data_IF_456720309307
#
_entry.id   IF_456720309307
#
_cell.length_a   1.000
_cell.length_b   1.000
_cell.length_c   1.000
_cell.angle_alpha   90.00
_cell.angle_beta   90.00
_cell.angle_gamma   90.00
#
_symmetry.space_group_name_H-M   'P 1'
#
loop_
_entity.id
_entity.type
_entity.pdbx_description
1 polymer ?
#
# COMPACT_ATOMS: atom_id res chain seq x y z
N UNK A 1 -29.49 9.48 -19.19
CA UNK A 1 -27.77 9.46 -19.69
C UNK A 1 -27.71 7.79 -18.54
N UNK A 2 -26.69 7.18 -19.00
CA UNK A 2 -26.67 6.13 -18.60
C UNK A 2 -26.18 6.14 -17.35
N UNK A 3 -25.86 5.62 -16.33
CA UNK A 3 -25.17 5.77 -14.96
C UNK A 3 -24.12 4.98 -15.17
N UNK A 4 -22.95 5.83 -15.20
CA UNK A 4 -21.38 5.71 -15.46
C UNK A 4 -21.06 4.67 -14.28
N UNK A 5 -20.76 3.55 -13.79
CA UNK A 5 -20.30 2.71 -12.68
C UNK A 5 -18.73 3.61 -13.08
N UNK A 6 -18.03 4.32 -11.89
CA UNK A 6 -16.40 4.32 -12.26
C UNK A 6 -16.00 3.36 -11.72
N UNK A 7 -14.36 2.69 -11.68
CA UNK A 7 -13.68 2.34 -11.58
C UNK A 7 -12.86 2.43 -10.25
N UNK A 8 -12.66 1.75 -9.54
CA UNK A 8 -11.56 2.05 -8.87
C UNK A 8 -9.90 1.41 -9.02
N UNK A 9 -8.76 1.73 -9.61
CA UNK A 9 -8.32 0.94 -10.26
C UNK A 9 -6.86 0.48 -10.05
N UNK A 10 -7.21 0.86 -8.36
CA UNK A 10 -6.05 0.13 -7.64
C UNK A 10 -6.33 -0.15 -5.80
N UNK A 11 -7.10 -1.03 -5.47
CA UNK A 11 -7.62 -1.25 -4.06
C UNK A 11 -7.20 -3.58 -3.77
N UNK A 12 -7.22 -3.44 -2.53
CA UNK A 12 -6.60 -4.19 -1.75
C UNK A 12 -7.55 -4.92 -1.00
N UNK A 13 -8.35 -5.94 -1.27
CA UNK A 13 -9.52 -6.90 -0.73
C UNK A 13 -8.84 -8.02 0.00
N UNK A 14 -7.86 -8.32 0.27
CA UNK A 14 -7.03 -9.64 0.71
C UNK A 14 -7.58 -9.57 2.97
N UNK A 15 -8.34 -10.60 2.95
CA UNK A 15 -8.33 -10.82 4.64
C UNK A 15 -6.81 -10.69 5.47
N UNK A 16 -7.09 -10.73 6.86
CA UNK A 16 -5.55 -11.11 7.52
C UNK A 16 -5.97 -12.14 8.02
N UNK A 17 -6.44 -13.27 7.01
CA UNK A 17 -6.02 -14.71 7.16
C UNK A 17 -5.09 -14.93 6.25
N UNK A 18 -5.12 -14.35 4.83
CA UNK A 18 -4.28 -14.68 3.51
C UNK A 18 -2.73 -13.68 4.06
N UNK A 19 -2.92 -12.61 4.35
CA UNK A 19 -1.72 -11.48 4.25
C UNK A 19 -0.79 -10.66 5.45
N UNK A 20 -2.02 -11.00 6.26
CA UNK A 20 -1.67 -9.94 7.97
C UNK A 20 -0.69 -10.62 8.27
N UNK A 21 0.63 -10.66 8.28
CA UNK A 21 1.85 -11.08 9.23
C UNK A 21 1.53 -9.56 10.26
N UNK A 22 0.98 -10.31 11.61
CA UNK A 22 1.80 -8.85 12.77
C UNK A 22 2.51 -8.33 12.79
N UNK A 23 3.52 -8.15 11.46
CA UNK A 23 4.92 -7.14 11.36
C UNK A 23 4.45 -6.22 10.10
N UNK A 24 3.68 -6.58 9.26
CA UNK A 24 3.05 -5.40 8.30
C UNK A 24 2.17 -4.81 8.97
N UNK A 25 0.77 -5.16 9.74
CA UNK A 25 0.35 -4.64 10.12
C UNK A 25 0.64 -3.63 10.84
N UNK A 26 1.87 -3.70 11.76
CA UNK A 26 2.67 -2.71 12.58
C UNK A 26 3.27 -1.91 11.73
N UNK A 27 4.10 -2.07 10.54
CA UNK A 27 4.75 -1.12 9.84
C UNK A 27 3.80 -0.22 8.93
N UNK A 28 2.35 -0.67 8.69
CA UNK A 28 1.16 0.16 8.46
C UNK A 28 1.21 0.95 9.38
N UNK A 29 0.83 0.44 10.54
CA UNK A 29 0.15 1.38 11.71
C UNK A 29 1.30 2.21 12.32
N UNK A 30 2.59 1.81 11.98
CA UNK A 30 3.62 2.43 13.43
C UNK A 30 5.19 2.51 12.37
N UNK A 31 5.80 2.02 11.34
CA UNK A 31 6.29 2.58 10.48
C UNK A 31 6.51 4.19 10.41
N UNK A 32 5.30 5.06 10.33
CA UNK A 32 5.39 6.30 10.01
C UNK A 32 5.38 7.11 11.30
N UNK A 33 5.56 6.35 12.69
CA UNK A 33 6.10 7.60 13.46
C UNK A 33 7.80 7.37 14.16
N UNK A 34 8.33 7.08 13.16
CA UNK A 34 9.80 6.96 12.86
C UNK A 34 10.24 8.15 11.56
N UNK A 35 9.23 8.46 10.90
CA UNK A 35 10.11 9.89 9.98
C UNK A 35 9.75 10.70 10.96
N UNK A 36 8.80 11.07 11.82
CA UNK A 36 9.23 11.79 13.60
C UNK A 36 10.62 12.19 13.99
N UNK A 37 11.69 11.34 13.80
CA UNK A 37 12.65 11.39 14.20
C UNK A 37 13.82 12.83 13.29
N UNK A 38 12.80 12.75 12.06
CA UNK A 38 13.94 14.16 11.44
C UNK A 38 13.07 15.21 12.04
N UNK A 39 12.08 14.74 13.08
CA UNK A 39 10.62 16.14 13.65
C UNK A 39 10.97 16.23 15.24
N UNK A 40 12.14 15.23 15.56
CA UNK A 40 12.28 15.28 17.51
C UNK A 40 12.63 16.71 17.61
N UNK A 41 12.99 17.83 17.05
CA UNK A 41 13.21 19.06 17.74
C UNK A 41 12.72 20.32 17.04
N UNK A 42 11.62 19.50 15.86
CA UNK A 42 10.37 20.94 15.13
C UNK A 42 9.25 20.36 15.40
N UNK A 43 8.87 19.05 15.73
CA UNK A 43 7.35 18.44 16.95
C UNK A 43 8.11 18.65 17.98
N UNK A 44 9.02 18.80 19.05
CA UNK A 44 9.68 19.15 19.76
C UNK A 44 8.88 20.69 20.75
N UNK A 45 9.17 21.17 19.55
CA UNK A 45 8.85 22.90 19.56
C UNK A 45 7.03 23.37 19.33
N UNK A 46 6.71 21.82 18.35
CA UNK A 46 5.35 22.19 17.79
C UNK A 46 4.04 21.73 19.01
N UNK A 47 4.62 20.39 19.68
CA UNK A 47 3.87 19.92 20.57
C UNK A 47 4.22 20.42 21.95
N UNK A 48 4.86 21.50 22.05
CA UNK A 48 5.34 22.70 23.04
C UNK A 48 4.22 23.86 22.93
N UNK A 49 3.77 23.79 21.45
CA UNK A 49 2.50 24.96 21.42
C UNK A 49 1.10 24.59 21.44
N UNK A 50 0.72 23.13 21.10
CA UNK A 50 -0.27 22.85 20.75
C UNK A 50 -0.58 22.68 22.18
N UNK A 51 -2.26 22.87 22.36
CA UNK A 51 -2.88 22.67 23.92
C UNK A 51 -3.14 21.01 24.11
N UNK A 52 -2.79 20.71 25.73
CA UNK A 52 -3.25 18.75 25.40
C UNK A 52 -4.31 18.35 24.73
N UNK A 53 -5.59 18.77 24.98
CA UNK A 53 -6.91 18.42 24.23
C UNK A 53 -6.64 18.23 22.55
N UNK A 54 -5.71 19.27 21.46
CA UNK A 54 -5.72 19.17 20.40
C UNK A 54 -4.45 17.88 20.10
N UNK A 55 -3.57 17.14 21.04
CA UNK A 55 -2.82 16.25 21.38
C UNK A 55 -3.75 15.07 21.06
N UNK A 56 -4.29 15.07 22.38
CA UNK A 56 -5.46 13.97 22.87
C UNK A 56 -6.43 13.69 21.27
N UNK A 57 -7.03 14.62 20.92
CA UNK A 57 -7.66 14.82 19.66
C UNK A 57 -7.03 14.00 18.40
N UNK A 58 -5.82 14.57 18.05
CA UNK A 58 -4.84 13.96 16.83
C UNK A 58 -4.59 12.47 17.56
N UNK A 59 -4.67 11.80 18.31
CA UNK A 59 -4.52 10.55 19.24
C UNK A 59 -5.62 9.89 19.29
N UNK A 60 -6.62 10.12 19.59
CA UNK A 60 -7.93 9.63 19.14
C UNK A 60 -8.15 9.12 17.47
N UNK A 61 -7.75 10.40 16.69
CA UNK A 61 -8.29 10.27 15.21
C UNK A 61 -7.25 8.87 14.97
N UNK A 62 -6.08 9.05 15.26
CA UNK A 62 -4.92 7.75 15.31
C UNK A 62 -5.20 6.76 15.70
N UNK A 63 -5.79 6.46 16.66
CA UNK A 63 -6.53 5.26 17.02
C UNK A 63 -7.87 4.62 16.43
N UNK A 64 -8.55 5.43 16.05
CA UNK A 64 -9.79 5.41 14.90
C UNK A 64 -9.52 4.78 13.66
N UNK A 65 -8.27 5.85 13.39
CA UNK A 65 -8.09 5.15 11.84
C UNK A 65 -6.78 3.62 12.10
N UNK A 66 -6.19 2.99 12.88
CA UNK A 66 -5.63 1.91 12.86
C UNK A 66 -7.23 0.72 13.70
N UNK A 67 -8.02 1.49 14.20
CA UNK A 67 -9.18 0.45 14.46
C UNK A 67 -9.94 0.30 13.14
N UNK A 68 -10.38 1.30 12.52
CA UNK A 68 -10.81 1.23 11.08
C UNK A 68 -10.02 -0.28 10.61
N UNK A 69 -8.85 0.31 10.22
CA UNK A 69 -7.74 -0.11 9.56
C UNK A 69 -7.86 -1.99 10.06
N UNK A 70 -7.63 -2.50 11.20
CA UNK A 70 -7.58 -3.78 11.76
C UNK A 70 -8.79 -4.13 11.12
N UNK A 71 -9.73 -3.53 11.42
CA UNK A 71 -11.60 -4.25 11.65
C UNK A 71 -11.52 -4.67 10.04
N UNK A 72 -11.34 -3.56 9.19
CA UNK A 72 -11.56 -4.05 7.94
C UNK A 72 -10.64 -5.24 7.32
N UNK A 73 -9.21 -5.03 7.58
CA UNK A 73 -8.16 -6.28 7.17
C UNK A 73 -8.97 -7.71 7.70
N UNK A 74 -9.13 -7.58 8.75
CA UNK A 74 -9.57 -8.77 9.81
C UNK A 74 -11.76 -9.19 9.57
N UNK A 75 -11.61 -8.72 8.40
CA UNK A 75 -13.18 -9.16 8.01
C UNK A 75 -13.39 -10.67 8.28
N UNK A 76 -14.57 -11.25 7.66
CA UNK A 76 -14.80 -13.02 7.39
C UNK A 76 -14.01 -13.14 6.07
N UNK A 77 -13.94 -12.49 4.93
CA UNK A 77 -14.33 -12.60 3.64
C UNK A 77 -13.93 -11.36 2.67
N UNK A 78 -12.82 -11.80 1.55
CA UNK A 78 -12.91 -10.27 1.03
C UNK A 78 -14.34 -9.81 0.51
N UNK A 79 -15.22 -10.47 0.44
CA UNK A 79 -16.60 -10.15 -0.18
C UNK A 79 -17.09 -8.81 0.73
N UNK A 80 -16.72 -9.27 2.14
CA UNK A 80 -16.77 -7.85 3.31
C UNK A 80 -16.28 -6.96 3.60
N UNK A 81 -14.93 -7.35 3.05
CA UNK A 81 -13.91 -6.61 2.63
C UNK A 81 -14.82 -5.15 1.28
N UNK A 82 -15.08 -5.83 0.08
CA UNK A 82 -15.33 -5.16 -0.72
C UNK A 82 -16.91 -4.31 -0.24
N UNK A 83 -17.84 -5.36 0.24
CA UNK A 83 -19.44 -4.16 0.90
C UNK A 83 -18.90 -3.33 2.10
N UNK A 84 -17.92 -3.24 2.95
CA UNK A 84 -17.31 -1.66 3.46
C UNK A 84 -16.86 -0.93 2.42
N UNK A 85 -16.26 -1.68 1.64
CA UNK A 85 -15.72 -0.32 0.45
C UNK A 85 -16.99 0.33 -0.09
N UNK A 86 -17.78 -0.52 -0.65
CA UNK A 86 -19.39 0.52 -1.52
C UNK A 86 -20.22 0.99 -0.73
N UNK A 87 -20.36 0.10 0.59
CA UNK A 87 -20.82 1.30 1.89
C UNK A 87 -20.38 2.47 2.21
N UNK A 88 -18.83 2.71 2.33
CA UNK A 88 -18.29 4.21 2.52
C UNK A 88 -18.15 4.87 1.39
N UNK A 89 -17.96 4.74 0.50
CA UNK A 89 -18.51 4.89 -0.94
C UNK A 89 -19.49 6.18 -0.93
N UNK A 90 -20.77 5.19 -0.74
CA UNK A 90 -22.17 5.33 -0.49
C UNK A 90 -22.67 5.07 -2.44
N UNK A 91 -21.51 4.58 -3.35
CA UNK A 91 -22.02 3.91 -4.62
C UNK A 91 -21.15 3.23 -4.81
N UNK A 92 -21.24 2.39 -5.82
CA UNK A 92 -20.76 0.97 -6.33
C UNK A 92 -19.46 1.58 -7.38
N UNK A 93 -18.64 0.56 -7.05
CA UNK A 93 -17.15 1.05 -8.02
C UNK A 93 -16.69 -0.25 -8.43
N UNK A 94 -16.33 -0.81 -9.72
CA UNK A 94 -15.78 -1.80 -10.26
C UNK A 94 -14.68 -1.48 -9.70
N UNK A 95 -13.87 -3.04 -9.43
CA UNK A 95 -12.41 -2.59 -8.51
C UNK A 95 -11.64 -3.33 -9.17
N UNK A 96 -10.12 -2.86 -9.20
CA UNK A 96 -9.55 -3.57 -9.83
C UNK A 96 -8.00 -4.46 -8.15
N UNK A 97 -8.99 -5.38 -7.67
CA UNK A 97 -8.27 -5.84 -6.52
C UNK A 97 -6.76 -6.30 -6.53
N UNK A 98 -5.42 -5.81 -5.74
CA UNK A 98 -4.27 -6.16 -6.12
C UNK A 98 -3.90 -7.15 -5.55
N UNK A 99 -3.43 -8.58 -5.57
CA UNK A 99 -2.87 -9.14 -4.60
C UNK A 99 -1.68 -8.51 -4.26
N UNK A 100 -0.98 -9.37 -3.05
CA UNK A 100 0.17 -8.91 -2.46
C UNK A 100 1.16 -10.33 -1.82
N UNK A 101 1.80 -10.61 -2.63
CA UNK A 101 3.00 -11.43 -1.91
C UNK A 101 3.62 -11.08 -0.66
N UNK A 102 3.41 -11.36 1.02
CA UNK A 102 3.41 -11.28 1.72
C UNK A 102 4.64 -12.40 2.22
N UNK A 103 5.00 -13.92 1.80
CA UNK A 103 5.30 -14.75 2.13
C UNK A 103 7.17 -14.43 1.41
N UNK A 104 7.03 -13.81 0.30
CA UNK A 104 8.40 -13.42 -0.51
C UNK A 104 9.06 -12.12 -0.20
N UNK A 105 8.13 -11.49 1.01
CA UNK A 105 8.85 -10.51 1.99
C UNK A 105 10.26 -10.63 2.93
N UNK A 106 10.36 -11.91 2.99
CA UNK A 106 11.56 -13.00 3.88
C UNK A 106 12.25 -13.68 2.82
N UNK A 107 12.04 -13.79 1.94
CA UNK A 107 12.80 -14.44 1.18
C UNK A 107 14.30 -13.79 0.71
N UNK A 108 15.52 -14.66 1.23
CA UNK A 108 17.21 -13.79 1.05
C UNK A 108 17.56 -14.06 -0.33
N UNK A 109 17.62 -15.66 -0.70
CA UNK A 109 18.06 -15.98 -1.65
C UNK A 109 16.97 -17.15 -2.79
N UNK A 110 17.30 -17.31 -4.13
CA UNK A 110 16.61 -17.72 -4.63
C UNK A 110 16.74 -19.42 -4.59
N UNK A 111 17.73 -20.12 -4.15
CA UNK A 111 18.04 -21.44 -4.26
C UNK A 111 17.56 -22.16 -3.16
N UNK A 112 16.80 -21.77 -2.62
CA UNK A 112 16.22 -22.40 -0.83
C UNK A 112 15.25 -23.53 -1.18
N UNK A 113 14.34 -23.21 -2.23
CA UNK A 113 13.76 -24.74 -2.39
C UNK A 113 12.50 -24.48 -1.46
N UNK A 114 11.43 -24.34 -1.44
CA UNK A 114 11.27 -23.76 -0.07
C UNK A 114 11.00 -22.37 0.68
N UNK A 115 9.92 -21.27 0.65
CA UNK A 115 9.97 -20.49 1.64
C UNK A 115 10.36 -21.03 3.02
N UNK A 116 11.37 -20.78 3.83
CA UNK A 116 11.43 -21.05 4.93
C UNK A 116 10.73 -20.46 6.04
N UNK A 117 9.40 -20.02 6.05
CA UNK A 117 8.24 -19.30 6.43
C UNK A 117 8.38 -19.98 8.13
N UNK A 118 9.00 -21.09 8.48
CA UNK A 118 8.98 -21.80 9.79
C UNK A 118 9.93 -21.22 10.87
N UNK A 119 11.28 -20.95 9.99
CA UNK A 119 12.37 -20.45 11.01
C UNK A 119 12.00 -19.02 11.15
N UNK A 120 11.44 -18.21 10.16
CA UNK A 120 11.15 -16.62 10.62
C UNK A 120 9.87 -16.54 10.84
N UNK A 121 9.36 -17.47 11.85
CA UNK A 121 8.03 -17.53 11.89
C UNK A 121 8.35 -16.62 13.69
N UNK A 122 8.97 -17.73 14.47
CA UNK A 122 9.03 -17.37 15.76
C UNK A 122 9.99 -15.93 15.60
N UNK A 123 10.68 -15.40 15.20
CA UNK A 123 11.68 -13.93 14.42
C UNK A 123 9.81 -12.69 14.97
N UNK A 124 9.03 -13.39 13.78
CA UNK A 124 8.44 -12.62 13.70
C UNK A 124 7.29 -12.71 14.62
N UNK A 125 6.88 -13.34 15.52
CA UNK A 125 6.17 -13.18 16.96
C UNK A 125 6.95 -12.59 18.04
N UNK A 126 7.97 -12.56 18.06
CA UNK A 126 9.14 -12.38 18.93
C UNK A 126 8.81 -10.33 18.85
N UNK A 127 8.88 -10.54 17.68
CA UNK A 127 9.29 -8.91 17.21
C UNK A 127 7.57 -8.47 17.38
N UNK A 128 6.59 -8.91 16.79
CA UNK A 128 5.62 -8.88 17.28
C UNK A 128 5.30 -8.33 18.62
N UNK A 129 5.42 -9.06 19.57
CA UNK A 129 5.02 -8.94 21.03
C UNK A 129 6.32 -7.55 21.39
N UNK A 130 7.30 -7.61 21.15
CA UNK A 130 8.28 -6.87 21.71
C UNK A 130 7.04 -5.10 21.09
N UNK A 131 6.92 -5.01 19.97
CA UNK A 131 6.25 -4.35 19.26
C UNK A 131 4.67 -3.48 20.14
N UNK A 132 4.00 -4.29 20.18
CA UNK A 132 2.50 -4.48 20.86
C UNK A 132 2.69 -3.78 22.29
N UNK A 133 3.69 -4.33 22.87
CA UNK A 133 4.14 -4.21 24.29
C UNK A 133 4.61 -2.91 24.45
N UNK A 134 5.38 -1.96 23.24
CA UNK A 134 5.97 -0.84 23.37
C UNK A 134 4.92 0.40 22.85
N UNK A 135 3.68 -0.01 22.24
CA UNK A 135 2.46 0.72 22.00
C UNK A 135 1.82 0.59 22.90
N UNK A 136 1.43 -0.06 23.89
CA UNK A 136 0.51 -0.26 25.18
C UNK A 136 1.42 0.69 25.90
N UNK A 137 2.49 0.49 26.12
CA UNK A 137 3.50 1.58 27.15
C UNK A 137 2.45 2.56 26.81
N UNK A 138 3.11 3.38 25.43
CA UNK A 138 3.33 4.55 24.87
C UNK A 138 1.73 4.97 25.25
N UNK A 139 0.79 4.31 24.73
CA UNK A 139 -1.02 4.84 24.91
C UNK A 139 -0.45 4.90 26.32
N UNK A 140 -0.76 3.94 27.04
CA UNK A 140 -0.43 4.17 28.57
C UNK A 140 -0.02 5.68 29.16
N UNK A 141 1.19 5.74 28.76
CA UNK A 141 2.44 6.85 29.27
C UNK A 141 1.64 8.15 28.85
N UNK A 142 0.72 8.07 27.72
CA UNK A 142 0.56 9.78 26.85
C UNK A 142 -1.10 9.60 27.71
N UNK A 143 -1.81 8.67 27.74
CA UNK A 143 -3.19 8.69 28.61
C UNK A 143 -3.10 9.61 30.13
N UNK A 144 -1.83 8.89 30.94
CA UNK A 144 -1.34 9.39 32.32
C UNK A 144 -1.00 10.26 31.89
N UNK A 145 -0.31 10.88 31.57
CA UNK A 145 0.52 12.57 31.00
C UNK A 145 -1.09 13.27 30.62
N UNK A 146 -2.00 13.02 29.99
CA UNK A 146 -3.18 13.62 29.48
C UNK A 146 -4.16 14.11 30.83
N UNK A 147 -4.24 12.89 31.25
CA UNK A 147 -5.09 12.82 32.65
C UNK A 147 -4.18 13.80 33.81
N UNK A 148 -2.64 14.19 34.00
CA UNK A 148 -2.13 14.39 34.96
C UNK A 148 -2.57 16.23 34.44
N UNK A 149 -2.16 16.68 33.44
CA UNK A 149 -2.23 18.32 32.77
C UNK A 149 -3.58 18.43 32.85
N UNK A 150 -4.86 17.94 32.00
CA UNK A 150 -6.10 18.02 32.22
C UNK A 150 -6.28 18.38 33.70
N UNK A 151 -6.26 17.83 34.68
CA UNK A 151 -6.54 17.54 36.31
C UNK A 151 -5.54 18.58 36.90
N UNK A 152 -4.75 19.66 36.42
CA UNK A 152 -4.40 20.29 37.14
C UNK A 152 -4.87 21.55 36.70
N UNK A 153 -5.88 21.66 35.52
CA UNK A 153 -6.29 22.86 35.14
C UNK A 153 -7.59 23.42 35.54
N UNK A 154 -7.95 24.71 35.60
CA UNK A 154 -8.98 25.27 36.21
C UNK A 154 -10.12 24.95 35.58
N UNK A 155 -10.78 24.85 36.48
CA UNK A 155 -12.42 24.32 36.17
C UNK A 155 -13.13 25.04 34.90
N UNK A 156 -13.04 25.83 34.59
CA UNK A 156 -13.45 26.80 33.64
C UNK A 156 -13.00 26.37 32.31
N UNK A 157 -11.98 26.08 32.68
CA UNK A 157 -10.59 26.14 31.08
C UNK A 157 -10.96 24.50 30.90
N UNK A 158 -11.56 23.84 31.36
CA UNK A 158 -11.42 22.07 31.10
C UNK A 158 -13.13 21.93 31.21
N UNK A 159 -14.19 22.42 30.86
CA UNK A 159 -15.45 22.80 30.97
C UNK A 159 -16.05 22.80 29.35
N UNK A 160 -14.73 24.00 29.22
CA UNK A 160 -14.53 24.49 27.45
C UNK A 160 -13.86 23.65 26.72
N UNK A 161 -13.21 22.97 26.64
CA UNK A 161 -12.18 22.38 25.93
C UNK A 161 -12.84 20.51 25.53
N UNK A 162 -13.54 19.66 27.53
CA UNK A 162 -13.32 18.57 27.74
C UNK A 162 -14.79 18.02 27.00
N UNK A 163 -14.60 17.63 26.01
CA UNK A 163 -16.19 17.32 25.24
C UNK A 163 -16.14 15.40 25.12
N UNK A 164 -15.28 15.04 26.54
CA UNK A 164 -15.70 13.67 26.75
C UNK A 164 -14.12 12.69 25.96
N UNK A 165 -12.91 13.54 25.54
CA UNK A 165 -11.94 12.94 24.51
C UNK A 165 -11.36 11.97 25.13
N UNK A 166 -11.19 12.34 26.84
CA UNK A 166 -10.10 11.45 27.52
C UNK A 166 -10.79 10.24 27.37
N UNK A 167 -12.30 9.99 27.76
CA UNK A 167 -12.91 9.13 28.50
C UNK A 167 -13.29 8.23 26.79
N UNK A 168 -12.86 8.87 25.75
CA UNK A 168 -13.04 8.65 24.68
C UNK A 168 -11.31 7.47 23.81
N UNK A 169 -10.66 8.54 23.95
CA UNK A 169 -9.19 8.06 24.37
C UNK A 169 -8.62 7.08 24.78
N UNK A 170 -9.28 6.51 26.25
CA UNK A 170 -9.41 5.62 27.08
C UNK A 170 -9.93 4.73 26.49
N UNK A 171 -11.13 4.43 25.79
CA UNK A 171 -12.06 3.67 25.48
C UNK A 171 -11.25 2.90 24.16
N UNK A 172 -10.79 3.77 23.24
CA UNK A 172 -9.86 3.51 21.96
C UNK A 172 -9.05 2.52 22.20
N UNK A 173 -8.13 3.28 23.31
CA UNK A 173 -6.98 2.82 23.83
C UNK A 173 -7.85 0.99 24.51
N UNK A 174 -8.61 1.00 24.98
CA UNK A 174 -8.79 -0.66 25.44
C UNK A 174 -9.38 -1.13 24.05
N UNK A 175 -10.01 -0.77 23.31
CA UNK A 175 -10.63 -1.68 22.21
C UNK A 175 -9.49 -1.91 21.08
N UNK A 176 -8.25 -1.16 21.36
CA UNK A 176 -6.83 -1.79 20.44
C UNK A 176 -6.32 -2.56 20.52
N UNK A 177 -6.03 -2.59 22.19
CA UNK A 177 -5.98 -3.69 23.29
C UNK A 177 -6.51 -5.06 22.88
N UNK A 178 -7.97 -4.72 22.93
CA UNK A 178 -8.60 -6.44 22.67
C UNK A 178 -8.53 -6.92 21.53
N UNK A 179 -8.74 -5.94 20.56
CA UNK A 179 -8.55 -6.28 18.60
C UNK A 179 -6.76 -6.92 18.98
N UNK A 180 -6.03 -6.28 19.36
CA UNK A 180 -4.33 -6.52 19.23
C UNK A 180 -4.51 -8.24 20.04
N UNK A 181 -4.63 -8.66 21.38
CA UNK A 181 -4.89 -9.88 22.00
C UNK A 181 -5.86 -11.09 20.92
N UNK A 182 -7.23 -10.39 20.75
CA UNK A 182 -7.80 -11.53 19.80
C UNK A 182 -6.98 -11.89 18.16
N UNK A 183 -6.15 -11.25 17.82
CA UNK A 183 -5.66 -11.11 16.85
C UNK A 183 -4.16 -12.29 17.76
N UNK A 184 -3.82 -12.36 18.81
CA UNK A 184 -2.65 -13.21 19.01
C UNK A 184 -3.14 -14.34 18.81
N UNK A 185 -4.25 -14.93 19.88
CA UNK A 185 -5.04 -15.73 20.37
C UNK A 185 -5.60 -16.58 19.02
N UNK A 186 -6.15 -15.61 17.72
CA UNK A 186 -6.75 -16.48 15.97
C UNK A 186 -5.29 -16.96 15.28
N UNK A 187 -4.37 -15.98 15.54
CA UNK A 187 -2.55 -16.41 14.83
C UNK A 187 -1.91 -17.65 15.62
N UNK A 188 -2.14 -18.13 16.70
CA UNK A 188 -1.70 -19.10 17.61
C UNK A 188 -2.91 -20.41 17.59
N UNK A 189 -4.25 -19.88 17.50
CA UNK A 189 -5.19 -21.01 16.99
C UNK A 189 -4.96 -21.87 15.82
N UNK A 190 -4.65 -20.85 14.70
CA UNK A 190 -4.34 -21.41 13.28
C UNK A 190 -3.18 -21.67 12.94
N UNK A 191 -2.35 -21.62 14.13
CA UNK A 191 -1.10 -22.33 13.98
C UNK A 191 -0.97 -23.42 14.81
N UNK A 192 -1.67 -23.98 15.37
CA UNK A 192 -1.72 -25.12 16.09
C UNK A 192 -2.62 -26.21 15.15
N UNK A 193 -3.46 -25.23 14.31
CA UNK A 193 -4.35 -26.31 14.18
C UNK A 193 -4.34 -26.63 12.31
N UNK A 194 -3.16 -26.39 11.71
CA UNK A 194 -2.70 -26.89 10.40
C UNK A 194 -0.71 -26.84 9.87
N UNK A 195 -0.13 -27.58 10.64
CA UNK A 195 0.80 -27.77 9.05
C UNK A 195 0.62 -27.61 8.02
N UNK A 196 -0.17 -26.58 7.46
CA UNK A 196 -0.74 -26.82 6.43
C UNK A 196 -0.08 -27.05 4.98
N UNK A 197 -0.35 -28.45 4.09
CA UNK A 197 0.71 -27.82 2.80
C UNK A 197 -0.28 -26.64 2.02
N UNK A 198 -0.89 -25.53 2.46
CA UNK A 198 -1.32 -24.87 1.65
C UNK A 198 -0.77 -23.59 1.69
N UNK A 199 -0.04 -22.55 1.05
CA UNK A 199 0.44 -21.41 1.23
C UNK A 199 -0.24 -20.37 1.46
N UNK A 200 -0.01 -19.01 1.93
CA UNK A 200 -1.14 -17.74 2.21
C UNK A 200 -1.14 -16.94 0.19
N UNK A 201 -0.67 -17.16 -0.07
CA UNK A 201 -0.52 -17.32 -1.73
C UNK A 201 -1.70 -17.96 -2.08
N UNK A 202 -1.66 -19.01 -1.82
CA UNK A 202 -2.66 -20.22 -2.76
C UNK A 202 -4.03 -19.86 -2.14
N UNK A 203 -4.01 -19.25 -0.62
CA UNK A 203 -5.37 -18.95 -0.41
C UNK A 203 -5.81 -17.62 -0.49
N UNK A 204 -5.07 -16.92 -1.17
CA UNK A 204 -5.30 -15.14 -1.47
C UNK A 204 -5.89 -15.49 -2.96
N UNK A 205 -5.02 -16.76 -3.58
CA UNK A 205 -5.12 -16.77 -5.02
C UNK A 205 -6.85 -17.95 -5.43
N UNK A 206 -6.82 -18.58 -4.06
CA UNK A 206 -8.39 -18.81 -4.15
C UNK A 206 -9.42 -17.77 -4.30
N UNK A 207 -9.45 -17.13 -2.72
CA UNK A 207 -10.14 -16.56 -2.62
C UNK A 207 -10.70 -15.36 -3.44
N UNK A 208 -9.37 -14.79 -4.20
CA UNK A 208 -9.79 -13.81 -5.42
C UNK A 208 -10.23 -14.42 -6.42
N UNK A 209 -9.95 -15.44 -6.53
CA UNK A 209 -10.63 -16.28 -7.97
C UNK A 209 -12.32 -16.79 -7.71
N UNK A 210 -12.27 -16.90 -6.37
CA UNK A 210 -13.84 -16.97 -5.86
C UNK A 210 -14.45 -15.44 -5.66
N UNK A 211 -14.37 -14.27 -5.34
CA UNK A 211 -14.74 -12.97 -5.63
C UNK A 211 -14.94 -12.89 -7.27
N UNK A 212 -13.73 -12.93 -7.71
CA UNK A 212 -14.20 -13.02 -9.28
C UNK A 212 -14.93 -13.72 -10.11
N UNK A 213 -15.57 -14.98 -9.07
CA UNK A 213 -16.72 -16.01 -9.96
C UNK A 213 -18.13 -15.22 -9.58
N UNK A 214 -18.13 -14.81 -8.39
CA UNK A 214 -19.67 -14.55 -7.28
C UNK A 214 -19.63 -12.39 -8.27
N UNK A 215 -18.50 -12.03 -8.45
CA UNK A 215 -18.61 -10.65 -9.00
C UNK A 215 -18.52 -10.49 -10.73
N UNK A 216 -18.48 -10.99 -11.23
CA UNK A 216 -17.92 -11.36 -13.09
C UNK A 216 -17.36 -9.91 -13.81
N UNK A 217 -18.27 -8.82 -13.21
CA UNK A 217 -18.55 -8.24 -13.98
C UNK A 217 -17.90 -6.83 -13.00
N UNK A 218 -17.63 -6.79 -11.82
CA UNK A 218 -17.50 -5.47 -11.09
C UNK A 218 -16.08 -5.91 -10.82
N UNK A 219 -15.37 -7.30 -10.52
CA UNK A 219 -14.37 -8.00 -9.95
C UNK A 219 -13.32 -7.67 -11.27
N UNK A 220 -12.07 -6.97 -11.04
CA UNK A 220 -11.38 -7.07 -12.26
C UNK A 220 -9.39 -7.46 -11.16
N UNK A 221 -9.39 -8.56 -10.86
CA UNK A 221 -8.08 -8.87 -9.88
C UNK A 221 -6.97 -9.25 -10.99
N UNK A 222 -6.11 -8.16 -9.96
CA UNK A 222 -4.48 -8.68 -10.66
C UNK A 222 -3.62 -9.53 -9.46
N UNK A 223 -2.84 -10.17 -10.19
CA UNK A 223 -2.08 -11.78 -10.08
C UNK A 223 -0.48 -10.83 -9.51
N UNK A 224 -0.31 -11.46 -8.07
CA UNK A 224 1.19 -10.96 -7.26
C UNK A 224 1.82 -11.87 -8.34
N UNK A 225 3.23 -11.06 -8.73
CA UNK A 225 4.60 -12.34 -9.33
C UNK A 225 5.57 -11.28 -8.42
N UNK A 226 6.22 -12.62 -7.55
CA UNK A 226 7.41 -12.12 -7.21
C UNK A 226 8.71 -13.05 -7.80
N UNK A 227 9.57 -13.06 -9.27
CA UNK A 227 10.57 -13.64 -9.52
C UNK A 227 11.32 -14.61 -8.62
N UNK A 228 11.40 -14.25 -7.41
CA UNK A 228 12.00 -15.15 -6.15
C UNK A 228 11.10 -16.09 -6.20
N UNK A 229 9.70 -16.39 -6.68
CA UNK A 229 9.01 -17.73 -6.13
C UNK A 229 9.21 -18.85 -7.30
N UNK A 230 9.33 -19.50 -6.64
CA UNK A 230 10.22 -21.17 -7.74
C UNK A 230 8.64 -21.11 -8.90
N UNK A 231 9.27 -20.91 -9.99
CA UNK A 231 7.80 -21.40 -10.95
C UNK A 231 6.75 -20.12 -11.42
N UNK A 232 6.80 -19.52 -10.80
CA UNK A 232 5.33 -18.69 -10.91
C UNK A 232 5.54 -17.85 -11.97
N UNK A 233 6.22 -17.61 -12.96
CA UNK A 233 6.57 -16.79 -13.70
C UNK A 233 5.63 -17.83 -14.92
N UNK A 234 6.41 -19.16 -14.81
CA UNK A 234 5.96 -20.44 -16.08
C UNK A 234 4.26 -20.82 -15.31
N UNK A 235 3.59 -20.96 -14.16
CA UNK A 235 2.48 -21.44 -13.55
C UNK A 235 1.56 -20.14 -14.48
N UNK A 236 1.84 -19.05 -14.07
CA UNK A 236 0.99 -17.89 -14.30
C UNK A 236 0.71 -18.23 -16.33
N UNK A 237 2.03 -17.96 -17.23
CA UNK A 237 1.96 -17.74 -17.92
C UNK A 237 1.37 -19.36 -18.91
N UNK A 238 1.71 -20.74 -18.27
CA UNK A 238 1.10 -21.66 -18.72
C UNK A 238 -0.68 -22.15 -18.45
N UNK A 239 -0.89 -22.03 -16.68
CA UNK A 239 -1.58 -22.40 -16.32
C UNK A 239 -2.76 -21.46 -16.24
N UNK A 240 -2.72 -20.38 -15.46
CA UNK A 240 -3.23 -19.54 -14.82
C UNK A 240 -4.29 -17.86 -16.03
N UNK A 241 -3.08 -18.14 -16.49
CA UNK A 241 -3.59 -17.01 -17.81
C UNK A 241 -5.21 -17.84 -18.77
N UNK A 242 -4.65 -18.93 -18.65
CA UNK A 242 -5.89 -19.81 -18.85
C UNK A 242 -7.19 -19.81 -18.87
N UNK A 243 -7.40 -19.44 -17.23
CA UNK A 243 -8.39 -19.98 -16.68
C UNK A 243 -9.22 -18.50 -16.94
N UNK A 244 -8.33 -16.80 -17.57
CA UNK A 244 -9.28 -15.66 -17.78
C UNK A 244 -9.84 -15.04 -16.18
N UNK A 245 -9.70 -15.26 -14.94
CA UNK A 245 -9.73 -14.96 -13.82
C UNK A 245 -9.26 -13.50 -13.73
N UNK A 246 -7.77 -13.12 -13.76
CA UNK A 246 -7.01 -12.40 -13.83
C UNK A 246 -6.66 -11.11 -14.91
N UNK A 247 -7.17 -9.94 -14.57
CA UNK A 247 -6.83 -8.88 -15.82
C UNK A 247 -5.21 -8.40 -15.37
N UNK A 248 -4.75 -8.49 -14.95
CA UNK A 248 -3.44 -7.53 -14.59
C UNK A 248 -2.74 -8.37 -13.68
N UNK A 249 -1.28 -7.94 -13.67
CA UNK A 249 -0.58 -8.12 -13.14
C UNK A 249 -0.26 -7.31 -12.17
N UNK A 250 0.51 -7.71 -10.58
CA UNK A 250 0.76 -6.47 -9.40
C UNK A 250 2.27 -7.14 -9.30
N UNK A 251 3.22 -5.83 -8.93
CA UNK A 251 4.94 -6.36 -9.17
C UNK A 251 4.75 -5.28 -7.51
N UNK A 252 5.90 -5.92 -7.06
CA UNK A 252 6.31 -5.03 -5.87
C UNK A 252 7.76 -5.13 -5.36
N UNK A 253 8.49 -4.70 -6.16
CA UNK A 253 9.60 -4.64 -6.15
C UNK A 253 10.50 -4.37 -4.35
N UNK A 254 10.68 -3.44 -3.84
CA UNK A 254 11.09 -3.38 -2.21
C UNK A 254 10.69 -4.47 -1.75
N UNK A 255 9.66 -5.44 -1.86
CA UNK A 255 9.91 -6.73 -1.39
C UNK A 255 11.08 -7.62 -1.33
N UNK A 256 12.33 -7.40 -2.32
CA UNK A 256 13.81 -7.29 -2.04
C UNK A 256 13.83 -8.13 -3.37
N UNK A 257 13.14 -7.85 -4.70
CA UNK A 257 13.76 -8.20 -5.61
C UNK A 257 14.07 -6.80 -6.92
N UNK A 258 14.73 -7.29 -7.80
CA UNK A 258 14.67 -5.85 -9.31
C UNK A 258 13.53 -6.21 -10.31
N UNK A 259 12.91 -4.96 -10.36
CA UNK A 259 11.90 -5.07 -11.33
C UNK A 259 12.27 -5.24 -12.72
N UNK A 260 13.69 -5.08 -13.13
CA UNK A 260 14.34 -5.56 -13.92
C UNK A 260 15.10 -6.96 -13.81
N UNK A 261 13.89 -7.97 -13.39
CA UNK A 261 14.84 -9.13 -12.86
C UNK A 261 14.80 -10.04 -13.98
N UNK A 262 16.13 -10.57 -14.09
CA UNK A 262 16.15 -11.76 -14.85
C UNK A 262 15.43 -12.45 -15.49
N UNK A 263 13.96 -13.08 -14.45
CA UNK A 263 13.63 -14.16 -15.28
C UNK A 263 11.94 -12.73 -15.67
N UNK A 264 11.72 -11.74 -14.88
CA UNK A 264 11.08 -10.73 -15.52
C UNK A 264 11.28 -10.23 -17.39
N UNK A 265 12.64 -10.08 -17.62
CA UNK A 265 13.59 -9.37 -18.42
C UNK A 265 13.63 -10.65 -19.52
N UNK A 266 13.79 -11.46 -19.76
CA UNK A 266 14.18 -12.48 -20.36
C UNK A 266 13.46 -12.87 -21.43
N UNK A 267 13.62 -13.22 -22.55
CA UNK A 267 13.00 -13.62 -24.28
C UNK A 267 12.26 -14.60 -23.57
N UNK A 268 10.71 -14.42 -24.23
CA UNK A 268 9.00 -15.37 -23.72
C UNK A 268 9.14 -15.15 -21.83
N UNK A 269 10.18 -14.59 -21.17
CA UNK A 269 9.77 -13.86 -19.56
C UNK A 269 8.51 -13.53 -19.45
N UNK A 270 8.13 -12.67 -18.26
CA UNK A 270 6.67 -11.77 -18.30
C UNK A 270 6.62 -10.33 -18.87
N UNK A 271 7.19 -10.06 -19.11
CA UNK A 271 7.07 -8.84 -20.03
C UNK A 271 6.86 -8.91 -21.54
N UNK A 272 7.80 -10.06 -22.25
CA UNK A 272 7.54 -10.16 -23.38
C UNK A 272 6.17 -10.50 -23.48
N UNK A 273 5.27 -11.36 -22.47
CA UNK A 273 3.99 -12.32 -22.57
C UNK A 273 2.76 -10.84 -22.13
N UNK A 274 3.31 -10.19 -21.37
CA UNK A 274 2.78 -9.16 -21.33
C UNK A 274 2.55 -7.94 -22.28
N UNK A 275 3.34 -8.03 -23.08
CA UNK A 275 3.32 -7.01 -24.27
C UNK A 275 2.72 -7.48 -25.10
N UNK A 276 2.88 -9.11 -25.56
CA UNK A 276 2.07 -9.57 -26.30
C UNK A 276 0.87 -10.03 -26.80
N UNK A 277 -0.20 -9.92 -25.28
CA UNK A 277 -0.88 -10.29 -24.43
C UNK A 277 -1.80 -9.01 -24.22
N UNK A 278 -1.11 -7.87 -24.23
CA UNK A 278 -1.55 -6.61 -23.91
C UNK A 278 -2.32 -6.56 -22.31
N UNK A 279 -1.82 -7.57 -21.37
CA UNK A 279 -1.80 -7.74 -20.10
C UNK A 279 -1.70 -6.67 -19.34
N UNK A 280 -2.00 -5.53 -18.78
CA UNK A 280 -1.84 -4.30 -17.84
C UNK A 280 -0.96 -4.81 -16.71
N UNK A 281 -0.20 -3.93 -16.09
CA UNK A 281 1.11 -4.46 -15.46
C UNK A 281 1.03 -3.43 -14.31
N UNK A 282 0.42 -3.46 -12.90
CA UNK A 282 0.62 -2.20 -11.93
C UNK A 282 1.59 -2.79 -11.05
N UNK A 283 2.62 -1.65 -10.76
CA UNK A 283 3.96 -2.05 -10.46
C UNK A 283 3.56 -0.83 -8.90
N UNK A 284 3.73 -1.27 -7.25
CA UNK A 284 4.10 -0.15 -6.12
C UNK A 284 4.98 0.86 -6.84
N UNK A 285 4.79 2.12 -6.66
CA UNK A 285 5.65 3.27 -7.03
C UNK A 285 5.60 4.16 -6.09
N UNK A 286 6.04 4.26 -5.05
CA UNK A 286 5.96 5.76 -3.53
C UNK A 286 7.27 5.00 -3.15
N UNK A 287 7.90 6.51 -2.63
CA UNK A 287 9.00 6.42 -1.95
C UNK A 287 8.48 5.70 -0.14
N UNK A 288 7.42 5.06 0.18
CA UNK A 288 7.33 4.71 1.27
C UNK A 288 6.14 3.20 0.85
N UNK A 289 5.82 2.92 1.67
CA UNK A 289 4.92 1.30 1.76
C UNK A 289 5.50 0.73 2.50
N UNK A 290 5.68 -0.44 2.02
CA UNK A 290 6.00 -1.86 2.78
C UNK A 290 7.56 -2.27 2.13
N UNK A 291 8.39 -2.58 2.35
CA UNK A 291 9.54 -3.45 2.29
C UNK A 291 10.49 -4.72 2.70
N UNK A 292 11.01 -4.90 2.11
CA UNK A 292 11.75 -6.74 2.64
C UNK A 292 12.30 -6.39 4.18
N UNK A 293 12.15 -7.08 5.55
CA UNK A 293 13.33 -6.65 6.80
C UNK A 293 14.46 -7.32 6.99
N UNK A 294 15.06 -7.85 5.64
CA UNK A 294 15.85 -8.69 5.64
C UNK A 294 16.89 -7.40 5.63
N UNK A 295 18.37 -7.70 5.87
CA UNK A 295 19.25 -7.18 6.32
C UNK A 295 20.34 -7.25 5.07
N UNK A 296 20.10 -8.33 3.99
CA UNK A 296 20.70 -9.03 3.20
C UNK A 296 19.68 -9.35 1.57
N UNK A 297 19.50 -9.47 0.92
CA UNK A 297 18.92 -9.90 -0.15
C UNK A 297 19.69 -10.20 -1.40
N UNK A 298 19.28 -11.33 -1.85
CA UNK A 298 19.97 -12.04 -3.01
C UNK A 298 18.98 -10.81 -4.61
N UNK A 299 19.74 -10.33 -5.62
CA UNK A 299 19.35 -9.35 -6.45
C UNK A 299 20.18 -10.29 -7.90
N UNK A 300 19.26 -10.42 -8.72
CA UNK A 300 19.49 -10.97 -10.15
C UNK A 300 18.46 -9.52 -10.98
N UNK A 301 19.42 -8.74 -11.16
CA UNK A 301 18.60 -7.45 -11.95
C UNK A 301 19.81 -5.78 -12.07
N UNK A 302 18.74 -5.13 -12.07
CA UNK A 302 18.97 -3.86 -11.46
C UNK A 302 19.15 -3.15 -10.21
N UNK A 303 19.55 -2.53 -9.85
CA UNK A 303 19.28 -1.73 -8.51
C UNK A 303 19.97 -0.21 -9.18
N UNK A 304 19.02 0.34 -8.24
CA UNK A 304 19.72 2.22 -8.35
C UNK A 304 20.58 2.24 -6.78
N UNK A 305 22.01 2.82 -6.81
CA UNK A 305 22.74 2.99 -5.94
C UNK A 305 23.90 4.31 -6.31
N UNK A 306 23.20 5.37 -6.44
CA UNK A 306 24.12 6.62 -7.21
C UNK A 306 23.90 6.50 -8.48
N UNK A 307 23.20 5.97 -9.18
CA UNK A 307 22.50 5.39 -10.47
C UNK A 307 22.21 3.90 -10.89
N UNK A 308 22.12 4.03 -11.56
CA UNK A 308 21.33 2.31 -12.25
C UNK A 308 22.46 1.44 -12.36
N UNK A 309 22.78 0.50 -11.94
CA UNK A 309 23.73 -0.81 -11.81
C UNK A 309 23.01 -2.14 -11.64
N UNK A 310 24.25 -2.99 -12.75
CA UNK A 310 23.31 -4.42 -12.29
C UNK A 310 24.30 -5.20 -11.60
N UNK A 311 23.55 -6.11 -11.19
CA UNK A 311 24.14 -7.01 -10.03
C UNK A 311 23.00 -8.50 -9.94
N UNK A 312 24.32 -9.20 -9.74
CA UNK A 312 24.09 -10.82 -9.90
C UNK A 312 24.87 -11.66 -7.97
N UNK A 313 23.81 -11.15 -7.24
CA UNK A 313 24.40 -11.30 -5.92
C UNK A 313 23.98 -11.06 -5.01
N UNK A 314 24.31 -10.70 -3.61
CA UNK A 314 23.62 -10.43 -2.11
C UNK A 314 24.08 -9.05 -2.30
N UNK A 315 22.98 -8.39 -1.94
CA UNK A 315 22.86 -6.64 -1.52
C UNK A 315 22.24 -6.32 -0.17
N UNK A 316 23.37 -5.99 0.62
CA UNK A 316 23.32 -5.75 1.96
C UNK A 316 22.24 -4.53 2.33
N UNK A 317 21.80 -4.66 3.20
CA UNK A 317 20.65 -3.59 3.33
C UNK A 317 20.76 -2.49 4.93
N UNK A 318 20.48 -1.74 5.03
CA UNK A 318 20.31 -1.59 6.47
C UNK A 318 18.98 -2.42 7.22
N UNK A 319 19.83 -2.43 8.55
CA UNK A 319 19.00 -3.16 9.39
C UNK A 319 16.90 -2.78 9.63
N UNK A 320 16.42 -3.27 9.43
CA UNK A 320 14.77 -3.15 9.81
C UNK A 320 15.06 -2.11 10.87
N UNK A 321 13.75 -1.30 11.05
CA UNK A 321 13.61 -0.42 11.86
C UNK A 321 14.59 0.96 12.00
N UNK A 322 15.79 1.10 11.67
CA UNK A 322 16.62 1.58 11.52
C UNK A 322 16.25 3.09 10.72
N UNK A 323 16.13 4.33 10.96
CA UNK A 323 15.84 5.40 9.90
C UNK A 323 16.01 5.43 8.48
N UNK A 324 14.96 5.68 7.79
CA UNK A 324 14.84 5.16 6.39
C UNK A 324 15.10 4.25 5.30
N UNK A 325 14.84 3.19 6.45
CA UNK A 325 14.74 1.69 5.81
C UNK A 325 14.55 1.17 5.35
N UNK A 326 12.84 1.61 4.61
CA UNK A 326 12.34 1.53 3.60
C UNK A 326 12.14 2.24 2.53
N UNK A 327 12.99 3.61 2.52
CA UNK A 327 12.84 4.55 1.64
C UNK A 327 14.34 4.02 0.87
N UNK A 328 14.80 3.44 1.76
CA UNK A 328 16.32 2.99 0.83
C UNK A 328 16.07 1.36 0.39
N UNK A 329 15.29 0.86 0.64
CA UNK A 329 14.80 -0.31 -0.56
C UNK A 329 13.85 0.17 -1.23
N UNK A 330 12.95 0.86 -1.49
CA UNK A 330 11.64 1.75 -2.26
C UNK A 330 13.47 2.31 -3.13
N UNK A 331 14.27 3.34 -2.77
CA UNK A 331 15.18 3.85 -3.93
C UNK A 331 15.97 2.72 -4.38
N UNK A 332 16.53 1.63 -3.76
CA UNK A 332 17.55 0.21 -4.38
C UNK A 332 16.78 0.08 -5.53
N UNK A 333 15.67 -0.92 -5.27
CA UNK A 333 14.81 -1.64 -5.89
C UNK A 333 13.57 -1.23 -6.87
N UNK A 334 13.47 0.35 -6.43
CA UNK A 334 12.02 0.87 -6.81
C UNK A 334 12.19 2.17 -8.20
N UNK A 335 13.68 2.44 -8.36
CA UNK A 335 13.61 3.85 -8.25
C UNK A 335 13.35 3.71 -10.11
N UNK A 336 12.50 5.18 -10.51
CA UNK A 336 12.05 5.53 -11.54
C UNK A 336 12.69 5.14 -12.85
N UNK A 337 14.13 5.00 -12.70
CA UNK A 337 15.29 5.22 -13.41
C UNK A 337 15.48 3.56 -13.85
N UNK A 338 15.06 2.77 -12.81
CA UNK A 338 15.07 1.06 -12.94
C UNK A 338 14.30 0.69 -14.28
N UNK A 339 12.76 1.44 -13.77
CA UNK A 339 11.28 1.27 -14.60
C UNK A 339 11.79 1.97 -16.19
N UNK A 340 12.26 3.05 -16.10
CA UNK A 340 12.85 3.17 -17.34
C UNK A 340 13.50 2.47 -18.11
N UNK A 341 14.50 1.82 -17.84
CA UNK A 341 14.76 0.70 -18.10
C UNK A 341 14.68 -0.37 -18.86
N UNK A 342 13.40 -0.55 -18.31
CA UNK A 342 11.99 -1.67 -18.55
C UNK A 342 11.64 -1.13 -19.48
N UNK A 343 11.11 -0.04 -19.38
CA UNK A 343 10.29 0.88 -20.44
C UNK A 343 11.02 1.39 -21.96
N UNK A 344 12.08 1.54 -21.41
CA UNK A 344 13.13 1.13 -22.65
C UNK A 344 13.32 0.12 -23.75
N UNK A 345 13.61 -0.90 -23.20
CA UNK A 345 13.68 -2.53 -23.66
C UNK A 345 11.83 -2.64 -23.87
N UNK A 346 11.14 -2.49 -23.63
CA UNK A 346 9.37 -2.92 -23.22
C UNK A 346 8.59 -1.41 -23.89
N UNK A 347 8.79 -1.01 -24.98
CA UNK A 347 8.08 0.52 -25.06
C UNK A 347 6.74 0.58 -24.84
N UNK A 348 6.05 -0.43 -25.15
CA UNK A 348 4.61 -0.91 -25.58
C UNK A 348 4.14 -1.29 -24.32
N UNK A 349 4.91 -1.72 -23.20
CA UNK A 349 4.33 -2.33 -22.12
C UNK A 349 3.06 -1.07 -21.11
N UNK A 350 2.26 -2.33 -21.03
CA UNK A 350 1.43 -1.32 -20.30
C UNK A 350 1.46 -1.84 -18.25
N UNK A 351 1.93 -0.26 -18.27
CA UNK A 351 2.62 -0.32 -17.24
C UNK A 351 1.69 1.11 -16.42
N UNK A 352 1.25 0.81 -14.95
CA UNK A 352 0.83 1.43 -14.31
C UNK A 352 1.74 2.03 -13.09
N UNK A 353 2.89 2.53 -12.64
CA UNK A 353 3.61 3.07 -11.45
C UNK A 353 2.56 3.55 -10.56
N UNK A 354 2.43 2.85 -9.59
CA UNK A 354 0.95 3.49 -8.52
C UNK A 354 1.79 4.81 -7.66
N UNK A 355 0.51 5.04 -7.29
CA UNK A 355 1.09 6.08 -6.05
C UNK A 355 1.83 7.83 -7.27
N UNK A 356 2.09 7.83 -8.39
CA UNK A 356 3.10 9.17 -8.29
C UNK A 356 4.62 9.30 -8.13
N UNK A 357 4.79 8.33 -7.25
CA UNK A 357 6.15 8.72 -6.66
C UNK A 357 5.88 9.65 -5.38
N UNK A 358 4.35 9.52 -5.14
CA UNK A 358 4.39 10.36 -3.98
C UNK A 358 5.11 9.72 -2.70
N UNK A 359 5.98 11.08 -1.52
CA UNK A 359 7.01 11.22 -0.76
C UNK A 359 8.25 11.47 -2.01
N UNK A 360 8.37 11.78 -2.60
CA UNK A 360 9.39 12.06 -3.34
C UNK A 360 9.66 12.97 -4.78
N UNK A 361 9.49 13.84 -4.68
CA UNK A 361 9.26 15.04 -5.59
C UNK A 361 9.99 14.75 -6.52
N UNK A 362 11.48 14.54 -6.73
CA UNK A 362 12.20 13.99 -8.28
C UNK A 362 11.73 12.61 -8.60
N UNK A 363 11.28 12.24 -8.18
CA UNK A 363 10.14 10.89 -8.80
C UNK A 363 8.81 10.91 -9.48
N UNK A 364 8.57 12.00 -8.60
CA UNK A 364 7.54 13.09 -9.47
C UNK A 364 7.30 13.52 -10.85
N UNK A 365 8.44 14.21 -10.81
CA UNK A 365 9.25 14.74 -11.89
C UNK A 365 9.41 13.73 -13.05
N UNK A 366 9.97 13.12 -12.56
CA UNK A 366 10.57 11.73 -13.36
C UNK A 366 9.75 10.65 -13.90
N UNK A 367 8.12 10.25 -13.14
CA UNK A 367 7.41 9.81 -14.07
C UNK A 367 5.95 10.76 -14.35
N UNK A 368 6.15 11.58 -14.58
CA UNK A 368 5.40 13.12 -15.46
C UNK A 368 6.27 12.60 -16.50
N UNK A 369 7.65 13.39 -16.76
CA UNK A 369 7.88 12.92 -18.01
C UNK A 369 7.89 11.56 -18.54
N UNK A 370 8.21 10.69 -18.08
CA UNK A 370 8.21 9.01 -18.75
C UNK A 370 6.22 8.99 -19.44
N UNK A 371 5.72 9.06 -18.45
CA UNK A 371 4.24 9.22 -18.48
C UNK A 371 3.68 10.18 -20.00
N UNK A 372 4.10 11.28 -19.71
CA UNK A 372 3.93 12.27 -21.26
C UNK A 372 5.09 12.12 -22.44
N UNK A 373 5.60 10.86 -22.28
CA UNK A 373 6.72 10.11 -23.11
C UNK A 373 6.14 9.64 -24.37
N UNK A 374 5.43 9.75 -25.69
CA UNK A 374 4.80 9.85 -26.69
C UNK A 374 5.78 7.78 -26.89
N UNK A 375 7.34 7.71 -26.70
CA UNK A 375 7.83 6.27 -26.84
C UNK A 375 7.18 5.32 -25.78
N UNK A 376 6.33 6.20 -24.68
CA UNK A 376 5.94 4.62 -23.46
C UNK A 376 4.45 4.86 -23.69
N UNK A 377 3.84 4.69 -24.93
CA UNK A 377 2.42 5.20 -24.65
C UNK A 377 1.10 4.50 -24.09
N UNK A 378 1.53 3.22 -23.54
CA UNK A 378 1.04 2.65 -22.24
C UNK A 378 1.39 2.73 -21.50
N UNK A 379 1.97 4.15 -20.51
CA UNK A 379 2.38 4.55 -19.64
C UNK A 379 1.49 4.61 -18.44
N UNK A 380 1.25 4.96 -17.22
CA UNK A 380 0.15 5.14 -16.65
C UNK A 380 0.67 5.12 -15.06
N UNK A 381 0.24 5.91 -14.58
CA UNK A 381 0.07 6.16 -12.75
C UNK A 381 -1.05 6.37 -12.76
N UNK A 382 -1.47 5.89 -11.19
CA UNK A 382 -2.41 6.54 -10.53
C UNK A 382 -2.05 7.19 -8.88
N UNK A 383 -3.48 7.60 -8.61
CA UNK A 383 -3.57 8.48 -7.15
C UNK A 383 -3.54 7.89 -5.87
N UNK A 384 -3.45 6.41 -5.92
CA UNK A 384 -3.66 5.79 -5.09
C UNK A 384 -3.17 5.95 -3.66
N UNK A 385 -3.67 5.98 -2.54
CA UNK A 385 -2.90 6.76 -1.03
C UNK A 385 -3.08 8.02 -0.96
N UNK A 386 -3.42 8.79 -1.87
CA UNK A 386 -3.47 10.17 -1.66
C UNK A 386 -3.80 11.08 -1.32
N UNK A 387 -3.90 11.09 0.49
CA UNK A 387 -5.52 10.90 1.03
C UNK A 387 -4.95 12.29 1.31
N UNK A 388 -3.97 13.44 1.71
CA UNK A 388 -4.11 14.71 2.24
C UNK A 388 -4.71 15.51 0.78
N UNK A 389 -5.45 16.65 1.31
CA UNK A 389 -6.13 17.40 0.72
C UNK A 389 -5.20 18.85 -0.23
N UNK A 390 -4.63 18.86 1.17
CA UNK A 390 -3.67 20.17 1.35
C UNK A 390 -2.48 19.84 1.48
N UNK A 391 -0.94 20.64 1.35
CA UNK A 391 0.27 20.02 1.88
C UNK A 391 0.74 19.78 3.25
N UNK A 392 0.59 18.38 3.59
CA UNK A 392 1.01 18.55 5.13
C UNK A 392 2.73 18.50 5.55
N UNK A 393 2.99 19.58 4.58
CA UNK A 393 4.62 19.54 4.69
C UNK A 393 5.25 20.40 3.14
N UNK A 394 6.55 21.23 3.70
CA UNK A 394 7.23 21.83 2.49
C UNK A 394 7.57 21.06 1.45
N UNK A 395 7.54 19.27 1.76
CA UNK A 395 8.30 18.50 0.93
C UNK A 395 7.71 17.12 0.98
N UNK A 396 6.06 17.17 1.04
CA UNK A 396 5.36 16.59 0.37
C UNK A 396 3.85 17.26 0.34
N UNK A 397 3.22 16.83 -0.79
CA UNK A 397 2.20 17.40 -1.56
C UNK A 397 0.84 17.04 -1.38
N UNK A 398 -0.15 17.48 -1.24
CA UNK A 398 -1.27 17.17 -1.52
C UNK A 398 -2.48 17.04 -2.97
N UNK A 399 -3.29 16.40 -2.43
CA UNK A 399 -3.95 15.84 -3.91
C UNK A 399 -4.37 17.52 -4.61
N UNK A 400 -4.80 18.51 -3.64
CA UNK A 400 -5.01 19.57 -4.65
C UNK A 400 -3.23 20.28 -5.65
N UNK A 401 -2.85 20.35 -4.88
CA UNK A 401 -1.03 20.51 -5.28
C UNK A 401 -0.64 19.75 -6.12
N UNK A 402 -0.90 18.69 -6.47
CA UNK A 402 -1.03 17.46 -7.26
C UNK A 402 -1.58 17.91 -8.41
N UNK A 403 -3.01 18.46 -8.31
CA UNK A 403 -4.10 18.75 -9.63
C UNK A 403 -3.22 19.98 -10.21
N UNK A 404 -2.74 21.63 -9.19
CA UNK A 404 -2.40 22.38 -9.98
C UNK A 404 -1.04 22.24 -10.52
N UNK A 405 -0.07 21.63 -10.09
CA UNK A 405 1.39 21.28 -10.52
C UNK A 405 0.48 20.08 -12.01
N UNK A 406 0.33 19.45 -11.77
CA UNK A 406 0.60 18.24 -12.82
C UNK A 406 -0.62 17.89 -13.73
N UNK A 407 -1.97 18.33 -13.04
CA UNK A 407 -2.89 17.73 -14.12
C UNK A 407 -3.80 18.62 -14.64
N UNK A 408 -4.18 20.20 -14.11
CA UNK A 408 -4.99 21.09 -14.52
C UNK A 408 -4.49 21.83 -15.95
N UNK A 409 -3.65 22.06 -15.77
CA UNK A 409 -3.02 22.80 -17.19
C UNK A 409 -2.14 21.56 -18.00
N UNK A 410 -1.84 20.29 -18.17
CA UNK A 410 -1.43 19.21 -18.64
C UNK A 410 -2.19 18.88 -19.97
N UNK A 411 -1.45 18.18 -21.19
CA UNK A 411 -2.21 17.94 -22.29
C UNK A 411 -3.05 16.99 -22.36
N UNK A 412 -4.30 16.51 -22.57
CA UNK A 412 -5.24 15.38 -23.12
C UNK A 412 -4.65 14.04 -22.97
N UNK A 413 -3.56 14.03 -23.39
CA UNK A 413 -2.73 13.14 -24.17
C UNK A 413 -1.82 12.95 -22.21
N UNK A 414 -1.65 13.40 -21.72
CA UNK A 414 -0.87 13.36 -20.65
C UNK A 414 -2.11 12.69 -18.95
N UNK A 415 -3.20 13.69 -19.27
CA UNK A 415 -4.40 13.20 -18.49
C UNK A 415 -4.74 11.94 -18.70
N UNK A 416 -4.49 11.44 -19.84
CA UNK A 416 -5.08 10.08 -20.13
C UNK A 416 -4.32 8.82 -20.03
N UNK A 417 -3.19 9.39 -19.24
CA UNK A 417 -2.41 8.13 -17.94
C UNK A 417 -2.74 8.56 -16.75
N UNK A 418 -3.36 9.04 -16.22
CA UNK A 418 -3.85 8.94 -14.58
C UNK A 418 -5.24 8.50 -14.21
N UNK A 419 -4.99 7.37 -13.62
CA UNK A 419 -5.91 7.03 -12.92
C UNK A 419 -6.32 7.25 -11.69
N UNK A 420 -7.56 6.63 -11.21
CA UNK A 420 -8.26 7.04 -10.03
C UNK A 420 -7.88 5.42 -9.19
N UNK A 421 -7.09 5.41 -7.73
CA UNK A 421 -7.60 4.52 -7.32
C UNK A 421 -7.68 4.24 -5.54
N UNK A 422 -8.00 3.57 -4.74
CA UNK A 422 -7.99 3.65 -3.20
C UNK A 422 -6.62 3.72 -2.78
N UNK A 423 -6.64 2.75 -3.20
CA UNK A 423 -5.57 1.47 -2.44
C UNK A 423 -6.34 1.30 -1.22
N UNK A 424 -7.35 1.22 -0.89
CA UNK A 424 -8.68 0.77 -0.18
C UNK A 424 -7.94 -0.77 0.85
N UNK A 425 -7.96 -1.16 2.09
CA UNK A 425 -8.25 -0.53 2.98
C UNK A 425 -7.08 0.08 3.85
N UNK A 426 -5.80 0.01 2.96
CA UNK A 426 -4.63 0.24 3.57
C UNK A 426 -4.32 2.42 3.78
N UNK A 427 -5.17 2.46 2.67
CA UNK A 427 -5.58 4.05 2.97
C UNK A 427 -6.05 4.55 4.25
N UNK A 428 -7.10 3.74 4.57
CA UNK A 428 -7.94 4.01 6.07
C UNK A 428 -6.84 4.62 6.94
N UNK A 429 -5.67 4.31 6.95
CA UNK A 429 -5.05 4.77 8.06
C UNK A 429 -4.52 6.32 8.03
N UNK A 430 -4.32 6.55 7.04
CA UNK A 430 -4.18 7.85 6.75
C UNK A 430 -5.32 8.88 6.75
N UNK A 431 -6.43 8.65 5.61
CA UNK A 431 -7.46 8.64 5.85
C UNK A 431 -8.51 8.76 6.92
N UNK A 432 -9.75 9.61 7.60
CA UNK A 432 -10.37 9.57 8.48
C UNK A 432 -11.64 8.20 7.87
N UNK A 433 -11.57 7.73 6.36
CA UNK A 433 -12.57 7.53 5.89
C UNK A 433 -12.59 7.78 4.25
N UNK A 434 -13.19 6.17 3.84
CA UNK A 434 -13.42 6.44 2.65
C UNK A 434 -14.02 7.56 1.81
N UNK A 435 -15.11 7.83 2.13
CA UNK A 435 -15.79 8.43 2.36
C UNK A 435 -15.07 10.44 1.73
N UNK A 436 -14.01 10.29 2.79
CA UNK A 436 -13.76 11.56 3.09
C UNK A 436 -12.39 11.92 2.12
N UNK A 437 -12.08 10.56 1.41
CA UNK A 437 -11.10 10.11 0.36
C UNK A 437 -11.59 10.48 -0.96
N UNK A 438 -13.07 10.23 -1.13
CA UNK A 438 -13.79 10.33 -2.56
C UNK A 438 -14.00 11.58 -2.33
N UNK A 439 -14.58 12.14 -1.83
CA UNK A 439 -14.82 13.74 -1.38
C UNK A 439 -14.13 14.84 -1.57
N UNK A 440 -12.39 14.38 -1.40
CA UNK A 440 -11.65 14.87 -1.64
C UNK A 440 -11.23 15.28 -3.21
N UNK A 441 -11.47 13.53 -3.82
CA UNK A 441 -11.31 13.77 -5.25
C UNK A 441 -12.47 14.65 -5.99
N UNK A 442 -13.42 13.98 -5.46
CA UNK A 442 -14.48 14.86 -6.42
C UNK A 442 -14.62 16.54 -6.03
N UNK A 443 -13.63 17.10 -5.18
CA UNK A 443 -13.72 18.11 -4.84
C UNK A 443 -12.42 19.24 -5.64
N UNK A 444 -11.51 18.09 -5.83
CA UNK A 444 -10.28 18.57 -6.52
C UNK A 444 -10.49 18.24 -8.31
N UNK A 445 -10.84 17.56 -8.54
CA UNK A 445 -11.36 17.03 -10.20
C UNK A 445 -12.40 17.38 -10.10
N UNK A 446 -12.82 18.25 -11.16
CA UNK A 446 -14.57 18.59 -11.88
C UNK A 446 -15.07 17.07 -12.20
N UNK A 447 -16.47 17.00 -12.20
CA UNK A 447 -16.98 15.74 -12.73
C UNK A 447 -16.38 15.00 -13.98
N UNK A 448 -16.31 15.64 -15.22
CA UNK A 448 -16.06 15.21 -16.49
C UNK A 448 -13.64 14.55 -16.08
N UNK A 449 -13.66 15.76 -15.65
CA UNK A 449 -12.15 15.08 -14.97
C UNK A 449 -12.26 13.71 -14.03
N UNK A 450 -13.05 13.95 -12.64
CA UNK A 450 -12.83 12.65 -12.09
C UNK A 450 -13.38 11.68 -12.85
N UNK A 451 -14.35 11.55 -13.79
CA UNK A 451 -14.50 10.35 -14.85
C UNK A 451 -13.79 10.30 -15.67
N UNK A 452 -12.91 11.13 -15.94
CA UNK A 452 -11.52 10.50 -16.90
C UNK A 452 -10.70 9.80 -16.10
N UNK A 453 -10.91 9.86 -14.99
CA UNK A 453 -8.89 9.22 -14.41
C UNK A 453 -10.48 7.98 -13.74
N UNK A 454 -10.77 7.99 -13.62
CA UNK A 454 -12.21 6.81 -12.39
C UNK A 454 -12.60 6.16 -13.74
N UNK A 455 -12.90 6.34 -14.83
CA UNK A 455 -13.93 5.83 -15.96
C UNK A 455 -13.05 5.55 -17.03
N UNK A 456 -13.16 6.51 -17.81
CA UNK A 456 -12.56 6.51 -19.29
C UNK A 456 -11.04 6.07 -19.45
N UNK A 457 -10.36 6.27 -18.45
CA UNK A 457 -8.63 5.86 -18.42
C UNK A 457 -8.31 4.67 -17.80
N UNK A 458 -9.61 4.33 -16.79
CA UNK A 458 -9.29 3.18 -16.08
C UNK A 458 -9.71 1.83 -16.76
N UNK A 459 -11.26 1.86 -17.83
CA UNK A 459 -11.35 1.18 -18.91
C UNK A 459 -10.39 0.99 -19.79
N UNK A 460 -9.76 1.56 -20.24
CA UNK A 460 -8.32 1.79 -21.03
C UNK A 460 -7.39 0.97 -20.62
N UNK A 461 -7.33 1.43 -19.57
CA UNK A 461 -5.76 0.68 -18.83
C UNK A 461 -6.40 -1.22 -18.85
N UNK A 462 -7.31 -1.18 -17.97
CA UNK A 462 -7.86 -2.93 -17.86
C UNK A 462 -8.10 -3.55 -18.94
N UNK A 463 -8.50 -2.74 -20.21
CA UNK A 463 -8.75 -3.71 -21.18
C UNK A 463 -10.25 -4.11 -21.91
N UNK A 464 -11.10 -3.04 -20.53
CA UNK A 464 -12.68 -3.55 -20.58
C UNK A 464 -13.32 -3.27 -21.60
N UNK A 465 -14.17 -3.89 -22.42
CA UNK A 465 -14.79 -3.47 -23.97
C UNK A 465 -16.35 -2.67 -23.28
#
# INVERSE_FOLDING_TARGET
MQNITNYDSHCHLFTGKETINLRLLFEIIFGFPKEQEKDKAAQKTLAAKENIFERVRGKIQMLRRILNFLKTGFSGSEEDILAKMESSYGVSFKVAPLMFDLECVFVAERTGGSVDFMSHQNLIVAEYQRIVDELHASNKSFIQEAMIIISGMKMADRLNHDHGDLAELQKLSKELEAELDLFKDEKMASQNLMVSLVTNYDIQLKDISQLKATHPDDVYPFIAIDPRREGIIDKFINEIYAENIFCGVKLYAPNGYSPADTDLMKPGGLYDFCVQHNIPITAHHSFGGFATPLGSVEIDGLIYDNGVKEVHGPVSLSKAFSTGWVQERATKFNHPDIWEKVMEKYPTLKLNLAHFGNGNADWQKKIYSMIGNPKYPNMHTDLSCWCNLNDPSKDEIGLQSFYDMYYKNASDYVKSKILYGSDFYLDLLYTDSLNIYLGNFNRVFPDKEFTRIAFTNAKKFLNLK
#
